data_IF_937592602804
#
_entry.id   IF_937592602804
#
_cell.length_a   1.000
_cell.length_b   1.000
_cell.length_c   1.000
_cell.angle_alpha   90.00
_cell.angle_beta   90.00
_cell.angle_gamma   90.00
#
_symmetry.space_group_name_H-M   'P 1'
#
loop_
_entity.id
_entity.type
_entity.pdbx_description
1 polymer ?
#
# COMPACT_ATOMS: atom_id res chain seq x y z
N UNK A 1 -3.54 15.51 -1.49
CA UNK A 1 -2.49 14.87 -0.61
C UNK A 1 -1.10 14.25 -1.50
N UNK A 2 0.30 14.79 -0.58
CA UNK A 2 1.47 14.29 -0.87
C UNK A 2 1.76 12.56 -0.29
N UNK A 3 2.46 11.66 -1.76
CA UNK A 3 2.51 10.10 -1.06
C UNK A 3 3.62 10.12 -0.70
N UNK A 4 4.38 10.09 0.32
CA UNK A 4 5.63 9.98 1.28
C UNK A 4 7.00 9.63 -0.24
N UNK A 5 7.64 10.10 0.20
CA UNK A 5 8.90 9.88 -0.52
C UNK A 5 9.48 8.58 -0.03
N UNK A 6 9.57 7.53 -1.11
CA UNK A 6 10.44 6.43 -0.92
C UNK A 6 11.84 6.67 -1.86
N UNK A 7 12.91 5.84 -1.34
CA UNK A 7 14.18 5.84 -1.74
C UNK A 7 13.98 5.46 -3.00
N UNK A 8 14.80 5.91 -4.24
CA UNK A 8 15.44 5.80 -5.96
C UNK A 8 14.75 4.10 -5.85
N UNK A 9 15.96 3.57 -5.21
CA UNK A 9 15.62 2.16 -5.71
C UNK A 9 14.38 1.43 -5.45
N UNK A 10 13.33 1.63 -4.34
CA UNK A 10 12.15 1.09 -4.21
C UNK A 10 10.96 1.71 -5.65
N UNK A 11 11.47 3.03 -5.79
CA UNK A 11 10.66 3.21 -6.77
C UNK A 11 11.14 2.77 -7.93
N UNK A 12 12.44 2.36 -8.47
CA UNK A 12 12.66 2.07 -9.94
C UNK A 12 12.00 0.42 -9.96
N UNK A 13 11.89 -0.31 -8.42
CA UNK A 13 11.43 -1.35 -7.93
C UNK A 13 10.00 -1.34 -8.52
N UNK A 14 9.57 -0.62 -7.88
CA UNK A 14 7.93 -0.63 -8.27
C UNK A 14 7.26 -0.45 -9.37
N UNK A 15 7.99 0.53 -10.18
CA UNK A 15 7.91 0.72 -11.67
C UNK A 15 7.84 -0.81 -12.63
N UNK A 16 9.26 -0.91 -12.73
CA UNK A 16 9.49 -2.22 -13.15
C UNK A 16 8.80 -3.62 -13.06
N UNK A 17 7.82 -3.52 -11.68
CA UNK A 17 7.33 -4.70 -11.58
C UNK A 17 5.65 -3.98 -11.75
N UNK A 18 5.36 -3.11 -12.19
CA UNK A 18 4.10 -2.87 -12.58
C UNK A 18 2.91 -2.41 -11.72
N UNK A 19 3.79 -1.80 -10.21
CA UNK A 19 3.44 -1.23 -9.29
C UNK A 19 3.28 0.45 -9.13
N UNK A 20 2.39 0.99 -8.66
CA UNK A 20 1.93 2.24 -8.70
C UNK A 20 1.39 2.62 -7.16
N UNK A 21 1.54 3.52 -6.54
CA UNK A 21 1.15 4.42 -5.79
C UNK A 21 0.00 5.34 -5.88
N UNK A 22 -0.79 5.03 -4.72
CA UNK A 22 -2.00 5.75 -4.85
C UNK A 22 -2.64 6.66 -3.57
N UNK A 23 -2.07 7.80 -4.11
CA UNK A 23 -2.66 8.40 -2.16
C UNK A 23 -4.38 9.13 -2.32
N UNK A 24 -4.95 8.48 -1.57
CA UNK A 24 -6.49 9.05 -1.16
C UNK A 24 -6.48 9.49 0.28
N UNK A 25 -7.45 10.76 0.58
CA UNK A 25 -7.81 11.00 1.76
C UNK A 25 -8.69 9.82 2.08
N UNK A 26 -8.39 9.37 3.33
CA UNK A 26 -9.01 8.37 4.35
C UNK A 26 -10.41 9.54 4.94
N UNK A 27 -12.03 9.12 4.41
CA UNK A 27 -12.88 9.46 4.85
C UNK A 27 -13.49 9.25 6.05
N UNK A 28 -12.82 8.66 6.85
CA UNK A 28 -12.98 8.54 7.95
C UNK A 28 -12.19 9.28 9.20
N UNK A 29 -11.01 9.25 8.51
CA UNK A 29 -9.89 9.77 10.00
C UNK A 29 -9.15 11.06 9.36
N UNK A 30 -9.75 11.45 7.98
CA UNK A 30 -8.60 12.49 7.20
C UNK A 30 -7.10 12.55 6.84
N UNK A 31 -6.98 11.38 7.35
CA UNK A 31 -5.59 11.09 7.09
C UNK A 31 -5.10 10.63 6.00
N UNK A 32 -3.74 10.01 6.00
CA UNK A 32 -2.80 9.39 4.61
C UNK A 32 -3.44 7.93 3.89
N UNK A 33 -3.82 7.65 3.57
CA UNK A 33 -3.80 6.87 2.55
C UNK A 33 -3.38 6.56 1.65
N UNK A 34 -2.57 5.39 1.44
CA UNK A 34 -1.31 5.04 0.30
C UNK A 34 -1.79 3.99 -0.29
N UNK A 35 -2.34 3.52 -1.26
CA UNK A 35 -2.78 2.35 -1.81
C UNK A 35 -1.70 1.93 -2.88
N UNK A 36 -1.40 0.36 -2.18
CA UNK A 36 -0.45 -0.16 -3.49
C UNK A 36 -1.26 -0.85 -4.46
N UNK A 37 -0.90 -0.33 -6.08
CA UNK A 37 -1.68 -1.15 -6.91
C UNK A 37 -1.11 -1.78 -7.96
N UNK A 38 -1.07 -2.59 -8.42
CA UNK A 38 -0.77 -3.42 -9.64
C UNK A 38 -1.26 -3.14 -11.06
N UNK A 39 -0.95 -2.73 -11.72
CA UNK A 39 -1.57 -2.54 -13.28
C UNK A 39 -1.03 -3.76 -14.37
N UNK A 40 -1.95 -4.94 -14.40
CA UNK A 40 -1.70 -5.53 -15.83
C UNK A 40 -2.44 -6.22 -16.82
N UNK A 41 -2.19 -4.75 -17.66
CA UNK A 41 -2.11 -4.51 -19.10
C UNK A 41 -3.66 -3.82 -18.31
N UNK A 42 -4.87 -4.27 -19.27
CA UNK A 42 -5.95 -3.36 -18.79
C UNK A 42 -6.69 -4.06 -17.35
N UNK A 43 -5.97 -4.62 -16.59
CA UNK A 43 -6.65 -4.61 -15.12
C UNK A 43 -5.74 -3.92 -14.10
N UNK A 44 -6.66 -3.58 -13.44
CA UNK A 44 -5.85 -2.89 -11.78
C UNK A 44 -6.00 -3.49 -11.03
N UNK A 45 -5.40 -4.16 -10.11
CA UNK A 45 -5.49 -4.92 -8.75
C UNK A 45 -4.81 -4.22 -7.38
N UNK A 46 -5.35 -4.28 -6.82
CA UNK A 46 -5.35 -3.83 -5.41
C UNK A 46 -4.65 -4.91 -4.35
N UNK A 47 -3.46 -4.21 -4.06
CA UNK A 47 -2.50 -5.39 -3.59
C UNK A 47 -2.47 -4.99 -2.10
N UNK A 48 -2.65 -3.66 -1.53
CA UNK A 48 -2.84 -3.41 -0.18
C UNK A 48 -2.70 -1.72 0.02
N UNK A 49 -2.54 -1.01 1.40
CA UNK A 49 -2.76 0.43 1.34
C UNK A 49 -1.63 0.01 2.63
N UNK A 50 -1.52 1.45 3.13
CA UNK A 50 -0.56 2.13 4.53
C UNK A 50 -1.07 2.84 5.00
N UNK A 51 -1.54 3.21 5.95
CA UNK A 51 -2.49 4.50 6.45
C UNK A 51 -1.41 4.86 7.84
N UNK A 52 -1.33 6.35 7.98
CA UNK A 52 -0.80 6.81 8.90
C UNK A 52 -1.60 7.47 9.69
N UNK A 53 -1.75 6.66 10.95
CA UNK A 53 -2.74 6.76 12.63
C UNK A 53 -1.63 7.35 13.39
N UNK A 54 -2.14 8.09 14.17
CA UNK A 54 -1.17 8.27 15.52
C UNK A 54 0.49 8.52 15.56
N UNK A 55 1.21 9.20 14.45
CA UNK A 55 2.34 9.15 14.27
C UNK A 55 3.12 7.81 13.86
N UNK A 56 1.98 6.42 13.32
CA UNK A 56 3.05 5.48 12.81
C UNK A 56 2.12 5.13 11.61
N UNK A 57 3.26 4.27 11.03
CA UNK A 57 2.40 3.74 9.48
C UNK A 57 1.94 2.40 10.17
N UNK A 58 0.91 2.28 9.50
CA UNK A 58 -0.16 0.55 9.30
C UNK A 58 -0.28 -0.11 8.14
N UNK A 59 0.16 -1.08 8.36
CA UNK A 59 0.48 -2.00 6.64
C UNK A 59 -1.41 -3.05 6.50
N UNK A 60 -1.76 -3.12 5.45
CA UNK A 60 -2.98 -3.87 5.59
C UNK A 60 -2.82 -4.12 4.04
N UNK A 61 -3.18 -5.48 3.89
CA UNK A 61 -3.48 -6.16 2.54
C UNK A 61 -4.93 -6.45 2.31
N UNK A 62 -4.68 -6.76 0.54
CA UNK A 62 -6.12 -6.52 0.24
C UNK A 62 -6.25 -8.27 -0.53
N UNK A 63 -7.25 -8.84 0.40
CA UNK A 63 -7.65 -10.41 -0.37
C UNK A 63 -8.98 -10.48 -1.37
N UNK A 64 -8.44 -10.47 -2.30
CA UNK A 64 -9.35 -10.95 -4.01
C UNK A 64 -10.61 -9.99 -3.99
N UNK A 65 -11.58 -10.60 -4.90
CA UNK A 65 -11.29 -9.36 -6.35
C UNK A 65 -12.31 -8.41 -6.52
N UNK A 66 -12.71 -8.07 -4.88
CA UNK A 66 -13.98 -6.72 -4.60
C UNK A 66 -13.42 -5.95 -3.67
N UNK A 67 -12.07 -5.40 -3.33
CA UNK A 67 -12.00 -4.47 -2.11
C UNK A 67 -12.72 -4.34 -0.67
N UNK A 68 -12.79 -5.85 -0.38
CA UNK A 68 -13.32 -5.90 1.35
C UNK A 68 -11.97 -6.24 1.61
N UNK A 69 -11.28 -4.76 2.17
CA UNK A 69 -10.46 -4.38 3.04
C UNK A 69 -10.48 -5.21 4.06
N UNK A 70 -10.12 -6.38 4.61
CA UNK A 70 -10.10 -6.84 6.18
C UNK A 70 -9.16 -5.91 6.66
N UNK A 71 -10.15 -5.42 8.16
CA UNK A 71 -9.21 -4.05 8.65
C UNK A 71 -8.91 -4.99 9.70
N UNK A 72 -8.05 -5.87 9.62
CA UNK A 72 -6.62 -6.23 10.36
C UNK A 72 -5.65 -5.50 9.65
N UNK A 73 -4.99 -4.74 10.34
CA UNK A 73 -3.39 -4.05 10.41
C UNK A 73 -2.73 -5.41 10.58
N UNK A 74 -1.90 -5.87 9.46
CA UNK A 74 -0.43 -6.94 9.93
C UNK A 74 0.29 -6.64 10.32
N UNK A 75 0.59 -4.63 10.72
CA UNK A 75 2.22 -4.51 10.99
C UNK A 75 1.80 -2.75 11.38
N UNK A 76 2.46 -2.53 12.31
CA UNK A 76 2.90 -1.42 12.42
C UNK A 76 4.54 -1.02 12.59
N UNK A 77 4.69 0.34 11.49
CA UNK A 77 5.95 0.82 11.32
C UNK A 77 6.70 2.25 11.84
N UNK A 78 7.08 2.09 11.70
CA UNK A 78 7.59 3.87 12.27
C UNK A 78 8.30 4.72 10.88
N UNK A 79 8.49 3.53 9.61
CA UNK A 79 8.57 4.61 8.70
C UNK A 79 7.38 4.05 7.75
N UNK A 80 7.12 4.61 6.39
CA UNK A 80 6.45 4.31 5.38
C UNK A 80 6.65 3.35 4.29
N UNK A 81 8.25 3.45 4.57
CA UNK A 81 9.23 2.49 3.72
C UNK A 81 8.91 1.19 4.02
N UNK A 82 9.01 0.67 5.23
CA UNK A 82 8.82 -0.44 5.79
C UNK A 82 7.56 -0.77 5.35
N UNK A 83 6.29 0.08 5.72
CA UNK A 83 4.60 -0.20 5.44
C UNK A 83 4.88 -0.71 4.02
N UNK A 84 5.35 0.07 3.40
CA UNK A 84 5.42 -0.54 1.87
C UNK A 84 5.88 -1.79 1.52
N UNK A 85 6.70 -1.93 2.11
CA UNK A 85 7.46 -3.20 1.70
C UNK A 85 7.03 -4.33 2.45
N UNK A 86 5.93 -4.06 3.51
CA UNK A 86 5.28 -5.21 3.94
C UNK A 86 4.26 -5.58 3.42
N UNK A 87 3.67 -4.77 3.06
CA UNK A 87 2.60 -5.05 1.76
C UNK A 87 2.80 -5.80 0.69
N UNK A 88 4.41 -5.68 0.40
CA UNK A 88 4.64 -5.90 -1.06
C UNK A 88 4.86 -7.34 -0.91
N UNK A 89 5.21 -7.54 0.33
CA UNK A 89 6.11 -9.26 0.76
C UNK A 89 4.84 -10.16 0.99
N UNK A 90 3.82 -9.27 1.81
CA UNK A 90 2.62 -10.15 2.03
C UNK A 90 1.67 -10.45 1.02
N UNK A 91 1.67 -9.60 -0.40
CA UNK A 91 0.84 -9.50 -1.25
C UNK A 91 1.49 -10.97 -2.49
N UNK A 92 2.97 -11.13 -2.09
CA UNK A 92 3.68 -12.32 -3.39
C UNK A 92 2.90 -13.80 -2.45
N UNK A 93 2.69 -13.83 -1.55
CA UNK A 93 2.08 -14.86 -1.07
C UNK A 93 0.81 -16.10 -1.04
N UNK A 94 0.30 -15.25 -1.79
CA UNK A 94 -1.26 -15.39 -2.37
C UNK A 94 -1.26 -15.71 -3.81
N UNK A 95 -0.23 -16.75 -3.85
CA UNK A 95 -0.22 -17.12 -5.09
C UNK A 95 -1.56 -18.44 -5.11
#
# INVERSE_FOLDING_TARGET
>A
MEIPKVGKRIRTSLERHGYSLQGQPDPRTGEATVHVVRENGQQTSYVGHVDHYLGVWHAFAVVRPAAVYPEDAFGQFDSFEEALLSVLVNFTHVA
#
